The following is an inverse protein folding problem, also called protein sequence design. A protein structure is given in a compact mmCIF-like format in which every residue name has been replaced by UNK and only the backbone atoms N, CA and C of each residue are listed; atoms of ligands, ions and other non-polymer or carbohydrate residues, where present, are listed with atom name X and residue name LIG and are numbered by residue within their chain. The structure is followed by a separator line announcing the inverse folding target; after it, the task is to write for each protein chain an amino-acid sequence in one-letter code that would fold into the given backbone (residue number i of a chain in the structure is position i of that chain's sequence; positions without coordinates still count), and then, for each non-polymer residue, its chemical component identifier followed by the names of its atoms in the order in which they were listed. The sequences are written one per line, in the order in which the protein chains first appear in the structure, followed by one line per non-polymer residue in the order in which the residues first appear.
data_IF_456736223373
#
_entry.id   IF_456736223373
#
_cell.length_a   1.000
_cell.length_b   1.000
_cell.length_c   1.000
_cell.angle_alpha   90.00
_cell.angle_beta   90.00
_cell.angle_gamma   90.00
#
_symmetry.space_group_name_H-M   'P 1'
#
loop_
_entity.id
_entity.type
_entity.pdbx_description
1 polymer ?
#
# COMPACT_ATOMS: atom_id res chain seq x y z
N UNK A 1 -47.47 36.99 -0.51
CA UNK A 1 -47.15 38.06 0.53
C UNK A 1 -46.58 37.55 1.61
N UNK A 2 -46.32 36.34 1.98
CA UNK A 2 -46.13 35.36 2.91
C UNK A 2 -44.65 35.27 3.13
N UNK A 3 -43.71 35.07 2.19
CA UNK A 3 -42.09 35.15 2.32
C UNK A 3 -41.67 36.46 2.67
N UNK A 4 -42.13 37.53 2.72
CA UNK A 4 -41.08 38.85 3.25
C UNK A 4 -41.48 38.92 4.54
N UNK A 5 -42.93 38.12 5.06
CA UNK A 5 -42.83 38.13 6.55
C UNK A 5 -42.34 37.20 7.04
N UNK A 6 -42.12 36.28 6.84
CA UNK A 6 -41.32 35.08 7.44
C UNK A 6 -39.99 35.75 7.58
N UNK A 7 -39.33 36.33 6.50
CA UNK A 7 -38.02 36.58 6.58
C UNK A 7 -37.74 37.73 7.81
N UNK A 8 -38.94 38.52 7.81
CA UNK A 8 -38.58 40.07 9.15
C UNK A 8 -38.68 39.36 9.86
N UNK A 9 -39.51 38.03 10.76
CA UNK A 9 -40.03 37.74 11.99
C UNK A 9 -38.34 37.24 12.22
N UNK A 10 -37.82 35.86 11.14
CA UNK A 10 -36.54 35.33 11.41
C UNK A 10 -35.49 36.22 11.44
N UNK A 11 -35.42 37.46 10.82
CA UNK A 11 -34.49 38.46 11.28
C UNK A 11 -34.58 39.06 12.80
N UNK A 12 -35.88 39.26 12.98
CA UNK A 12 -36.03 39.49 14.83
C UNK A 12 -35.79 38.68 15.93
N UNK A 13 -35.71 37.58 15.17
CA UNK A 13 -35.44 36.22 16.51
C UNK A 13 -34.25 36.19 16.73
N UNK A 14 -33.17 36.17 15.54
CA UNK A 14 -31.77 36.03 15.43
C UNK A 14 -31.17 37.37 15.96
N UNK A 15 -32.07 38.60 15.65
CA UNK A 15 -31.02 39.78 16.33
C UNK A 15 -31.59 39.83 17.76
N UNK A 16 -32.78 39.58 18.26
CA UNK A 16 -32.93 39.24 19.77
C UNK A 16 -31.96 38.39 20.61
N UNK A 17 -31.84 36.71 19.83
CA UNK A 17 -30.56 36.03 20.43
C UNK A 17 -29.59 36.59 20.65
N UNK A 18 -29.20 37.32 19.37
CA UNK A 18 -27.51 37.68 19.54
C UNK A 18 -27.42 38.64 20.87
N UNK A 19 -28.24 39.20 21.41
CA UNK A 19 -28.13 40.10 22.22
C UNK A 19 -27.92 39.67 23.78
N UNK A 20 -28.18 38.21 24.23
CA UNK A 20 -28.05 37.84 25.13
C UNK A 20 -26.55 36.75 24.67
N UNK A 21 -26.28 36.49 26.07
CA UNK A 21 -25.01 35.66 26.17
C UNK A 21 -25.18 34.16 25.74
N UNK A 22 -26.57 33.75 26.42
CA UNK A 22 -27.13 32.33 26.19
C UNK A 22 -27.68 32.40 24.79
N UNK A 23 -28.28 33.45 24.69
CA UNK A 23 -28.64 33.27 22.85
C UNK A 23 -27.18 32.94 21.95
N UNK A 24 -26.38 34.22 21.87
CA UNK A 24 -24.98 33.92 21.30
C UNK A 24 -24.15 32.08 21.61
N UNK A 25 -24.53 31.65 22.66
CA UNK A 25 -24.08 30.38 22.99
C UNK A 25 -24.59 29.03 21.68
N UNK A 26 -26.17 29.69 22.34
CA UNK A 26 -27.13 28.57 21.25
C UNK A 26 -26.87 28.81 19.57
N UNK A 27 -26.73 29.99 19.61
CA UNK A 27 -26.17 30.33 17.81
C UNK A 27 -25.19 29.52 17.89
N UNK A 28 -23.88 29.92 18.17
CA UNK A 28 -22.72 28.77 18.25
C UNK A 28 -22.70 27.84 18.22
N UNK A 29 -23.96 27.16 19.14
CA UNK A 29 -24.30 25.63 19.25
C UNK A 29 -24.72 24.87 18.03
N UNK A 30 -26.21 25.45 17.22
CA UNK A 30 -26.42 25.09 16.14
C UNK A 30 -25.74 25.72 15.15
N UNK A 31 -24.22 26.43 15.05
CA UNK A 31 -23.44 26.45 13.81
C UNK A 31 -22.93 25.34 13.41
N UNK A 32 -21.92 25.27 15.05
CA UNK A 32 -21.23 23.58 14.93
C UNK A 32 -22.11 22.07 14.74
N UNK A 33 -23.24 22.32 14.99
CA UNK A 33 -23.78 20.78 14.74
C UNK A 33 -24.52 20.98 12.98
N UNK A 34 -24.84 22.33 12.40
CA UNK A 34 -24.83 22.41 11.31
C UNK A 34 -23.20 21.82 10.30
N UNK A 35 -21.92 22.43 10.89
CA UNK A 35 -20.74 22.45 10.47
C UNK A 35 -20.23 20.92 10.64
N UNK A 36 -20.49 20.53 11.47
CA UNK A 36 -20.17 19.01 11.99
C UNK A 36 -21.32 17.78 11.03
N UNK A 37 -22.35 18.20 10.86
CA UNK A 37 -22.95 17.80 9.62
C UNK A 37 -22.66 17.70 8.09
N UNK A 38 -22.48 18.72 8.17
CA UNK A 38 -21.61 18.93 6.30
C UNK A 38 -20.33 18.30 6.75
N UNK A 39 -19.59 18.13 7.77
CA UNK A 39 -18.19 17.47 7.54
C UNK A 39 -18.65 15.84 7.46
N UNK A 40 -19.64 15.23 7.95
CA UNK A 40 -20.66 13.85 7.86
C UNK A 40 -20.83 13.40 6.49
N UNK A 41 -21.64 14.90 5.58
CA UNK A 41 -21.93 14.21 4.60
C UNK A 41 -20.94 14.23 3.41
N UNK A 42 -19.79 15.97 3.35
CA UNK A 42 -18.95 15.49 2.77
C UNK A 42 -17.89 14.28 3.10
N UNK A 43 -17.73 13.94 4.06
CA UNK A 43 -16.90 12.45 4.49
C UNK A 43 -18.04 11.17 3.82
N UNK A 44 -19.28 10.82 4.01
CA UNK A 44 -20.02 10.20 3.25
C UNK A 44 -20.14 10.42 1.54
N UNK A 45 -20.00 11.65 1.23
CA UNK A 45 -19.95 11.87 -0.77
C UNK A 45 -18.92 11.33 -0.76
N UNK A 46 -17.58 11.69 0.23
CA UNK A 46 -15.99 11.21 -0.73
C UNK A 46 -16.09 9.73 -0.21
N UNK A 47 -16.79 8.57 0.27
CA UNK A 47 -16.72 6.96 0.85
C UNK A 47 -18.08 7.09 -0.55
N UNK A 48 -18.85 7.78 -0.60
CA UNK A 48 -19.79 7.23 -2.13
C UNK A 48 -18.83 7.41 -3.36
N UNK A 49 -18.43 8.31 -3.25
CA UNK A 49 -17.28 8.50 -4.77
C UNK A 49 -16.63 7.81 -5.09
N UNK A 50 -15.90 6.97 -3.34
CA UNK A 50 -14.71 6.11 -3.73
C UNK A 50 -15.39 4.65 -3.86
N UNK A 51 -16.30 4.39 -4.04
CA UNK A 51 -17.50 3.29 -3.78
C UNK A 51 -17.88 3.26 -5.34
N UNK A 52 -18.12 5.02 -6.27
CA UNK A 52 -18.78 4.50 -7.14
C UNK A 52 -17.89 4.71 -8.81
N UNK A 53 -15.91 4.56 -7.90
CA UNK A 53 -14.79 4.27 -8.86
C UNK A 53 -14.80 3.05 -8.84
N UNK A 54 -15.62 1.68 -8.06
CA UNK A 54 -15.92 0.67 -7.77
C UNK A 54 -16.68 0.25 -9.23
N UNK A 55 -16.40 0.08 -10.29
CA UNK A 55 -17.11 -0.47 -11.38
C UNK A 55 -16.81 -2.01 -11.24
N UNK A 56 -17.81 -2.76 -10.62
CA UNK A 56 -18.04 -4.30 -11.13
C UNK A 56 -17.22 -5.13 -10.05
N UNK A 57 -18.12 -5.44 -9.04
CA UNK A 57 -17.90 -6.12 -7.90
C UNK A 57 -18.27 -7.56 -8.34
N UNK A 58 -17.80 -8.00 -9.27
CA UNK A 58 -18.44 -9.51 -9.83
C UNK A 58 -18.54 -10.57 -8.64
N UNK A 59 -19.58 -10.19 -7.72
CA UNK A 59 -19.99 -11.62 -6.71
C UNK A 59 -19.96 -12.63 -7.41
N UNK A 60 -19.34 -13.85 -7.63
CA UNK A 60 -19.60 -14.87 -8.00
C UNK A 60 -19.59 -15.33 -9.22
N UNK A 61 -18.64 -14.90 -10.23
CA UNK A 61 -18.34 -16.22 -12.05
C UNK A 61 -16.96 -16.17 -11.77
N UNK A 62 -16.84 -17.34 -12.30
CA UNK A 62 -15.02 -17.59 -12.67
C UNK A 62 -14.12 -16.54 -13.31
N UNK A 63 -13.42 -15.61 -12.15
CA UNK A 63 -12.99 -14.57 -12.12
C UNK A 63 -11.38 -14.96 -13.09
N UNK A 64 -11.88 -14.19 -13.93
CA UNK A 64 -10.55 -14.27 -14.86
C UNK A 64 -9.68 -13.67 -14.87
N UNK A 65 -8.17 -14.82 -14.86
CA UNK A 65 -7.21 -14.04 -14.58
C UNK A 65 -6.45 -13.42 -15.83
N UNK A 66 -5.82 -12.11 -15.77
CA UNK A 66 -5.47 -12.02 -16.90
C UNK A 66 -4.07 -11.42 -16.78
N UNK A 67 -2.76 -11.70 -15.70
CA UNK A 67 -1.68 -11.43 -16.11
C UNK A 67 -0.62 -12.37 -16.22
N UNK A 68 0.93 -11.16 -16.74
CA UNK A 68 1.89 -11.75 -17.24
C UNK A 68 3.31 -12.05 -16.78
N UNK A 69 3.96 -12.39 -15.82
CA UNK A 69 5.38 -12.30 -15.22
C UNK A 69 6.70 -12.56 -16.05
N UNK A 70 6.18 -12.64 -17.40
CA UNK A 70 7.27 -12.66 -17.95
C UNK A 70 8.20 -11.79 -18.38
N UNK A 71 7.88 -10.48 -18.10
CA UNK A 71 8.67 -9.41 -18.36
C UNK A 71 9.55 -9.01 -16.33
N UNK A 72 8.89 -9.47 -15.70
CA UNK A 72 9.41 -9.73 -13.95
C UNK A 72 10.38 -10.68 -14.01
N UNK A 73 10.05 -11.62 -14.81
CA UNK A 73 10.88 -13.09 -14.39
C UNK A 73 12.08 -12.94 -15.86
N UNK A 74 12.17 -12.02 -16.22
CA UNK A 74 13.13 -11.45 -17.49
C UNK A 74 14.67 -10.68 -16.81
N UNK A 75 13.61 -10.38 -15.82
CA UNK A 75 15.35 -10.04 -14.62
C UNK A 75 15.72 -8.67 -14.87
N UNK A 76 14.91 -7.43 -15.56
CA UNK A 76 15.90 -6.35 -15.64
C UNK A 76 14.05 -5.52 -15.95
N UNK A 77 14.37 -4.63 -14.69
CA UNK A 77 13.26 -3.71 -14.35
C UNK A 77 13.87 -2.74 -13.11
N UNK A 78 13.50 -1.40 -12.93
CA UNK A 78 13.33 -0.46 -11.94
C UNK A 78 12.60 -1.06 -11.04
N UNK A 79 12.55 -1.24 -9.44
CA UNK A 79 12.00 -1.01 -8.53
C UNK A 79 11.89 -0.03 -7.26
N UNK A 80 10.38 0.19 -6.99
CA UNK A 80 10.53 1.49 -5.43
C UNK A 80 9.94 0.25 -4.61
N UNK A 81 10.34 -0.30 -3.22
CA UNK A 81 9.99 -0.94 -2.23
C UNK A 81 9.70 0.04 -1.21
N UNK A 82 8.49 -0.01 -0.63
CA UNK A 82 8.52 0.86 0.67
C UNK A 82 7.80 -0.80 1.31
N UNK A 83 8.83 -0.40 2.74
CA UNK A 83 8.24 -1.09 3.90
C UNK A 83 7.67 -0.06 5.04
N UNK A 84 6.11 -0.24 5.52
CA UNK A 84 5.92 0.42 6.23
C UNK A 84 5.32 -0.09 7.73
N UNK A 85 6.12 -0.54 8.68
CA UNK A 85 6.11 -1.21 10.00
C UNK A 85 5.88 -0.03 11.00
N UNK A 86 4.67 -0.51 11.23
CA UNK A 86 3.73 0.63 12.89
C UNK A 86 3.91 2.30 11.94
N UNK A 87 3.97 2.94 10.91
CA UNK A 87 4.31 3.98 10.45
C UNK A 87 5.03 4.56 10.30
N UNK A 88 6.62 3.77 10.80
CA UNK A 88 7.60 4.21 10.24
C UNK A 88 8.05 3.39 8.72
N UNK A 89 8.39 4.11 8.27
CA UNK A 89 8.54 4.28 6.60
C UNK A 89 10.00 3.45 5.99
N UNK A 90 10.42 2.40 5.66
CA UNK A 90 11.70 2.29 5.15
C UNK A 90 11.69 1.97 3.13
N UNK A 91 12.02 2.97 2.38
CA UNK A 91 12.42 2.79 1.07
C UNK A 91 13.64 2.35 0.60
N UNK A 92 13.38 1.50 -0.72
CA UNK A 92 14.00 0.99 -1.03
C UNK A 92 13.75 1.58 -2.63
N UNK A 93 14.55 2.26 -3.28
CA UNK A 93 14.78 2.08 -4.64
C UNK A 93 16.21 1.91 -6.07
N UNK A 94 16.11 1.54 -6.44
CA UNK A 94 16.72 0.74 -7.38
C UNK A 94 16.53 0.18 -8.88
N UNK A 95 17.68 -0.32 -9.30
CA UNK A 95 17.72 -1.36 -10.63
C UNK A 95 18.38 -2.54 -10.04
N UNK A 96 17.39 -3.66 -11.00
CA UNK A 96 17.62 -5.21 -11.35
C UNK A 96 18.16 -5.39 -12.71
N UNK A 97 18.95 -6.17 -12.57
CA UNK A 97 19.65 -6.68 -14.15
C UNK A 97 20.25 -8.13 -13.82
N UNK A 98 19.83 -9.17 -14.59
CA UNK A 98 20.57 -10.17 -14.78
C UNK A 98 20.98 -10.96 -13.41
N UNK A 99 19.69 -11.16 -12.34
CA UNK A 99 20.12 -11.37 -11.10
C UNK A 99 21.44 -10.21 -9.91
N UNK A 100 21.80 -9.41 -10.50
CA UNK A 100 22.24 -8.34 -9.81
C UNK A 100 21.57 -7.15 -9.43
N UNK A 101 21.18 -6.36 -8.40
CA UNK A 101 20.56 -5.59 -8.19
C UNK A 101 21.24 -4.27 -7.36
N UNK A 102 21.44 -3.08 -7.72
CA UNK A 102 21.79 -1.64 -7.30
C UNK A 102 20.60 -0.82 -6.84
N UNK A 103 20.87 -0.66 -5.65
CA UNK A 103 19.85 0.56 -4.77
C UNK A 103 20.27 0.82 -3.39
N UNK A 104 19.37 2.18 -3.11
CA UNK A 104 19.54 3.04 -2.04
C UNK A 104 18.26 2.82 -1.03
N UNK A 105 18.62 2.72 0.00
CA UNK A 105 17.87 2.41 1.13
C UNK A 105 17.63 3.94 2.06
N UNK A 106 16.38 4.32 2.12
CA UNK A 106 16.19 5.79 2.89
C UNK A 106 15.30 5.26 4.20
N UNK A 107 15.53 5.60 5.36
CA UNK A 107 14.66 5.30 6.52
C UNK A 107 15.07 6.63 7.48
N UNK A 108 13.98 7.12 7.57
CA UNK A 108 14.01 8.69 7.73
C UNK A 108 14.99 9.54 7.59
N UNK A 109 16.42 9.98 8.56
CA UNK A 109 17.40 10.72 7.98
C UNK A 109 18.79 9.99 7.57
N UNK A 110 18.22 8.79 7.08
CA UNK A 110 19.56 7.52 6.74
C UNK A 110 19.48 7.45 5.13
N UNK A 111 20.27 7.48 4.60
CA UNK A 111 20.66 6.93 2.92
C UNK A 111 22.08 6.20 3.23
N UNK A 112 21.71 4.51 2.73
CA UNK A 112 22.94 3.96 2.52
C UNK A 112 22.31 3.17 0.97
N UNK A 113 23.88 2.80 0.66
CA UNK A 113 23.85 2.38 -0.92
C UNK A 113 24.16 0.84 -0.83
N UNK A 114 23.59 -0.03 -1.66
CA UNK A 114 23.91 -1.49 -1.46
C UNK A 114 23.99 -1.84 -3.23
N UNK A 115 24.63 -2.94 -3.16
CA UNK A 115 24.48 -3.89 -4.11
C UNK A 115 24.46 -5.32 -3.85
N UNK A 116 23.86 -6.04 -5.13
CA UNK A 116 23.60 -7.65 -4.32
C UNK A 116 23.79 -7.94 -6.14
N UNK A 117 24.33 -9.45 -5.12
CA UNK A 117 24.26 -10.18 -6.46
C UNK A 117 24.48 -11.89 -5.75
N UNK A 118 24.14 -12.75 -6.12
CA UNK A 118 23.96 -14.32 -5.67
C UNK A 118 23.93 -14.44 -4.01
N UNK A 119 22.94 -13.69 -3.76
CA UNK A 119 22.50 -13.57 -2.56
C UNK A 119 23.35 -12.80 -1.36
N UNK A 120 24.46 -12.32 -1.85
CA UNK A 120 25.41 -11.51 -1.04
C UNK A 120 24.95 -10.29 -1.46
N UNK A 121 25.16 -9.17 -0.39
CA UNK A 121 24.89 -8.06 -0.11
C UNK A 121 25.85 -7.21 0.20
N UNK A 122 26.31 -5.87 -0.59
CA UNK A 122 27.43 -5.48 -0.20
C UNK A 122 26.89 -4.05 0.03
N UNK A 123 27.32 -3.33 1.20
CA UNK A 123 26.79 -2.03 1.52
C UNK A 123 28.39 -1.15 0.99
N UNK A 124 27.92 0.50 0.80
CA UNK A 124 29.05 1.21 0.41
C UNK A 124 29.08 2.24 1.37
N UNK A 125 30.23 2.44 1.82
CA UNK A 125 30.86 2.89 3.43
C UNK A 125 32.37 3.22 2.53
N UNK A 126 32.14 5.21 3.07
CA UNK A 126 33.79 5.56 2.29
C UNK A 126 34.22 5.45 1.36
N UNK A 127 33.59 5.15 0.11
CA UNK A 127 33.52 4.78 -1.50
C UNK A 127 34.08 3.18 -1.55
N UNK A 128 34.26 2.43 -0.45
CA UNK A 128 34.55 0.64 -0.55
C UNK A 128 33.13 0.00 -0.53
N UNK A 129 33.06 -1.14 -1.10
CA UNK A 129 31.64 -1.49 -0.99
C UNK A 129 32.80 -3.00 0.24
N UNK A 130 31.50 -3.27 1.57
CA UNK A 130 31.89 -4.24 2.06
C UNK A 130 30.48 -5.51 2.35
N UNK A 131 30.99 -6.50 2.76
CA UNK A 131 29.63 -7.39 2.83
C UNK A 131 29.15 -7.10 3.87
N UNK A 132 27.28 -6.94 3.95
CA UNK A 132 26.62 -6.26 4.83
C UNK A 132 25.82 -7.78 4.93
N UNK A 133 24.42 -7.13 5.78
CA UNK A 133 23.48 -8.04 5.99
C UNK A 133 22.57 -7.65 4.83
N UNK A 134 21.43 -8.53 4.65
CA UNK A 134 20.36 -8.18 3.54
C UNK A 134 19.46 -7.15 4.14
N UNK A 135 19.70 -5.90 4.12
CA UNK A 135 18.47 -5.06 4.13
C UNK A 135 16.87 -5.12 4.43
N UNK A 136 16.33 -5.90 3.32
CA UNK A 136 15.12 -5.65 3.77
C UNK A 136 14.16 -6.69 4.45
N UNK A 137 13.27 -6.67 4.90
CA UNK A 137 12.44 -7.23 5.63
C UNK A 137 11.46 -8.44 4.79
N UNK A 138 11.86 -9.69 4.92
CA UNK A 138 11.47 -10.75 4.24
C UNK A 138 11.77 -10.68 2.86
N UNK A 139 13.20 -10.61 2.43
CA UNK A 139 13.80 -10.22 1.39
C UNK A 139 12.86 -11.47 0.11
N UNK A 140 12.44 -12.32 0.30
CA UNK A 140 12.04 -13.46 -0.46
C UNK A 140 11.15 -13.28 -0.95
N UNK A 141 10.28 -12.01 -0.60
CA UNK A 141 9.20 -11.17 -1.61
C UNK A 141 9.33 -10.53 -2.48
N UNK A 142 10.66 -10.65 -2.88
CA UNK A 142 10.92 -9.84 -4.10
C UNK A 142 11.31 -11.09 -5.12
N UNK A 143 11.88 -12.16 -5.02
CA UNK A 143 11.51 -13.38 -6.10
C UNK A 143 10.06 -13.63 -6.29
N UNK A 144 10.67 -13.76 -8.22
CA UNK A 144 8.92 -14.01 -8.74
C UNK A 144 9.05 -15.01 -8.40
N UNK A 145 9.79 -16.22 -7.97
CA UNK A 145 9.16 -17.34 -7.93
C UNK A 145 8.17 -17.56 -6.98
N UNK A 146 8.61 -17.26 -5.70
CA UNK A 146 7.80 -16.58 -4.42
C UNK A 146 6.32 -16.35 -4.45
N UNK A 147 6.62 -15.02 -5.52
CA UNK A 147 5.61 -14.37 -5.65
C UNK A 147 4.34 -15.21 -6.59
N UNK A 148 4.85 -15.86 -7.47
CA UNK A 148 4.16 -16.38 -7.76
C UNK A 148 3.59 -18.28 -7.65
N UNK A 149 4.03 -18.29 -6.28
CA UNK A 149 4.17 -19.47 -5.78
C UNK A 149 2.75 -19.00 -4.47
N UNK A 150 2.70 -17.57 -3.91
CA UNK A 150 2.23 -17.19 -3.14
C UNK A 150 0.55 -16.86 -3.98
N UNK A 151 0.52 -15.99 -5.08
CA UNK A 151 -0.54 -16.14 -5.59
C UNK A 151 -1.35 -17.41 -6.23
N UNK A 152 -0.28 -18.69 -6.31
CA UNK A 152 -1.08 -19.72 -6.41
C UNK A 152 -2.00 -20.57 -5.44
N UNK A 153 -1.49 -20.01 -4.34
CA UNK A 153 -1.76 -20.31 -3.06
C UNK A 153 -2.81 -19.70 -2.70
N UNK A 154 -3.10 -18.38 -2.72
CA UNK A 154 -3.91 -17.38 -2.38
C UNK A 154 -5.18 -17.67 -2.54
N UNK A 155 -6.37 -17.44 -2.40
CA UNK A 155 -7.38 -17.32 -2.86
C UNK A 155 -7.52 -15.69 -3.40
N UNK A 156 -8.36 -15.67 -4.80
CA UNK A 156 -8.70 -14.65 -5.00
C UNK A 156 -9.87 -14.35 -4.29
N UNK A 157 -9.78 -13.47 -3.80
CA UNK A 157 -11.02 -12.29 -3.39
C UNK A 157 -11.75 -11.39 -4.22
N UNK A 158 -11.08 -10.41 -5.43
CA UNK A 158 -11.54 -9.24 -5.84
C UNK A 158 -10.97 -9.14 -7.73
N UNK A 159 -11.43 -8.25 -8.10
CA UNK A 159 -11.00 -7.82 -9.33
C UNK A 159 -11.25 -6.60 -9.04
N UNK A 160 -10.48 -5.43 -9.09
CA UNK A 160 -11.13 -4.00 -9.93
C UNK A 160 -10.18 -3.87 -10.76
N UNK A 161 -11.38 -3.12 -12.01
CA UNK A 161 -10.15 -2.61 -12.93
C UNK A 161 -10.80 -0.93 -12.79
N UNK A 162 -9.58 -0.14 -12.53
CA UNK A 162 -9.47 1.17 -12.48
C UNK A 162 -9.95 1.89 -14.21
N UNK A 163 -10.53 3.37 -14.10
CA UNK A 163 -10.17 4.07 -15.40
C UNK A 163 -9.10 4.25 -16.12
N UNK A 164 -8.02 4.02 -15.18
CA UNK A 164 -6.85 4.19 -15.95
C UNK A 164 -5.85 3.23 -16.55
N UNK A 165 -6.76 2.34 -16.44
CA UNK A 165 -6.50 1.06 -17.62
C UNK A 165 -5.96 0.00 -16.44
N UNK A 166 -5.81 0.76 -15.59
CA UNK A 166 -5.06 -0.46 -14.29
C UNK A 166 -6.13 -1.89 -13.76
N UNK A 167 -5.68 -2.98 -13.57
CA UNK A 167 -6.79 -3.62 -12.71
C UNK A 167 -5.63 -4.49 -11.58
N UNK A 168 -6.51 -4.18 -10.82
CA UNK A 168 -5.68 -4.98 -9.10
C UNK A 168 -6.81 -6.40 -8.85
N UNK A 169 -6.19 -7.21 -8.50
CA UNK A 169 -6.59 -8.76 -8.08
C UNK A 169 -5.82 -8.68 -6.74
N UNK A 170 -7.01 -9.08 -5.82
CA UNK A 170 -7.13 -9.13 -4.60
C UNK A 170 -7.06 -10.58 -3.89
N UNK A 171 -5.62 -10.80 -3.11
CA UNK A 171 -5.39 -11.96 -2.48
C UNK A 171 -5.56 -12.50 -1.19
N UNK A 172 -6.06 -13.18 -0.97
CA UNK A 172 -6.16 -13.51 0.50
C UNK A 172 -5.44 -15.05 0.69
N UNK A 173 -5.03 -14.79 1.63
CA UNK A 173 -3.87 -15.94 2.55
C UNK A 173 -3.66 -15.73 3.69
N UNK A 174 -4.01 -16.87 4.49
CA UNK A 174 -3.67 -17.16 6.10
C UNK A 174 -1.88 -16.99 6.32
N UNK A 175 -1.91 -16.54 7.67
CA UNK A 175 -0.38 -16.46 7.71
C UNK A 175 0.61 -17.43 8.00
N UNK A 176 0.04 -18.50 8.27
CA UNK A 176 0.80 -19.59 8.31
C UNK A 176 0.81 -20.48 6.58
N UNK A 177 0.17 -20.24 5.85
CA UNK A 177 0.37 -20.61 4.46
C UNK A 177 1.52 -19.61 3.77
N UNK A 178 1.34 -18.10 4.12
CA UNK A 178 2.35 -17.15 3.58
C UNK A 178 3.47 -17.77 4.35
N UNK A 179 4.01 -17.87 5.79
CA UNK A 179 5.16 -18.03 6.30
C UNK A 179 5.72 -19.23 6.17
N UNK A 180 5.02 -20.27 6.06
CA UNK A 180 5.37 -22.05 5.25
C UNK A 180 6.16 -21.58 3.61
N UNK A 181 5.22 -20.73 2.66
CA UNK A 181 5.55 -20.69 1.53
C UNK A 181 7.42 -20.06 1.54
N UNK A 182 7.38 -18.98 2.95
CA UNK A 182 8.78 -17.79 2.97
C UNK A 182 10.00 -19.05 3.57
N UNK A 183 9.46 -20.28 4.11
CA UNK A 183 10.61 -20.92 4.47
C UNK A 183 10.31 -20.35 5.72
N UNK A 184 9.77 -19.84 6.65
CA UNK A 184 9.90 -19.00 7.71
C UNK A 184 9.27 -19.74 9.11
N UNK A 185 9.67 -20.64 9.43
CA UNK A 185 9.42 -21.98 10.71
C UNK A 185 8.86 -20.84 12.14
N UNK A 186 9.61 -19.65 12.19
CA UNK A 186 8.75 -18.94 13.44
C UNK A 186 7.13 -18.41 12.91
N UNK A 187 6.38 -19.31 13.30
CA UNK A 187 4.82 -19.33 12.72
C UNK A 187 4.44 -18.44 14.21
N UNK A 188 4.30 -17.57 13.90
CA UNK A 188 2.52 -16.55 15.01
C UNK A 188 1.48 -17.95 15.14
N UNK A 189 0.77 -17.86 16.16
CA UNK A 189 -0.10 -18.87 16.87
C UNK A 189 -1.56 -18.34 16.16
N UNK A 190 -1.37 -17.12 15.63
CA UNK A 190 -2.75 -16.74 15.26
C UNK A 190 -2.80 -16.36 13.94
N UNK A 191 -3.47 -17.81 12.96
CA UNK A 191 -3.25 -17.92 11.82
C UNK A 191 -4.69 -16.47 10.98
N UNK A 192 -3.72 -15.81 10.86
CA UNK A 192 -4.82 -14.45 10.53
C UNK A 192 -4.43 -14.18 8.78
N UNK A 193 -6.02 -14.11 8.17
CA UNK A 193 -5.64 -13.54 6.72
C UNK A 193 -5.02 -12.21 6.76
N UNK A 194 -4.27 -12.23 5.32
CA UNK A 194 -3.58 -11.36 4.82
C UNK A 194 -4.09 -10.97 3.46
N UNK A 195 -4.05 -9.88 3.22
CA UNK A 195 -4.32 -9.38 1.46
C UNK A 195 -2.56 -8.86 0.83
N UNK A 196 -2.85 -9.37 -0.65
CA UNK A 196 -1.56 -8.87 -1.16
C UNK A 196 -2.61 -8.96 -2.45
N UNK A 197 -2.44 -7.37 -3.17
CA UNK A 197 -2.83 -6.24 -4.27
C UNK A 197 -1.64 -6.90 -5.05
N UNK A 198 -2.53 -7.64 -6.46
CA UNK A 198 -1.21 -7.50 -7.65
C UNK A 198 -2.08 -6.27 -8.31
N UNK A 199 -1.23 -5.35 -9.04
CA UNK A 199 -1.83 -4.59 -9.72
C UNK A 199 -1.24 -5.01 -10.90
N UNK A 200 -1.96 -4.79 -12.37
CA UNK A 200 -1.35 -4.73 -13.68
C UNK A 200 -1.62 -3.61 -14.58
N UNK A 201 -1.00 -3.08 -15.53
CA UNK A 201 -1.49 -2.25 -16.18
C UNK A 201 -2.49 -2.84 -17.33
N UNK A 202 -2.53 -2.00 -18.14
CA UNK A 202 -3.50 -2.25 -19.49
C UNK A 202 -3.05 -3.25 -20.58
N UNK A 203 -1.65 -2.82 -20.61
CA UNK A 203 -0.59 -3.97 -21.44
C UNK A 203 -0.75 -5.57 -20.65
N UNK A 204 -1.36 -5.89 -19.24
CA UNK A 204 -1.17 -7.26 -18.14
C UNK A 204 0.28 -7.62 -17.76
N UNK A 205 1.00 -6.14 -17.68
CA UNK A 205 2.36 -6.09 -16.90
C UNK A 205 1.82 -5.97 -15.78
N UNK A 206 2.85 -6.74 -14.86
CA UNK A 206 2.66 -6.51 -13.06
C UNK A 206 3.07 -4.93 -13.28
N UNK A 207 2.33 -4.39 -12.09
CA UNK A 207 3.29 -2.77 -12.08
C UNK A 207 3.30 -2.62 -10.58
N UNK A 208 3.05 -3.49 -9.93
CA UNK A 208 2.94 -3.27 -8.26
C UNK A 208 2.05 -4.67 -7.71
N UNK A 209 2.78 -4.64 -6.84
CA UNK A 209 2.42 -5.86 -5.56
C UNK A 209 2.54 -5.31 -3.89
N UNK A 210 1.33 -5.15 -3.53
CA UNK A 210 1.18 -4.88 -2.21
C UNK A 210 0.83 -5.78 -1.27
N UNK A 211 1.77 -5.81 -0.63
CA UNK A 211 1.48 -7.14 0.73
C UNK A 211 0.57 -6.32 2.08
N UNK A 212 -0.23 -6.85 2.68
CA UNK A 212 -1.03 -6.06 3.63
C UNK A 212 -0.91 -7.55 4.80
N UNK A 213 0.06 -7.23 5.89
CA UNK A 213 0.61 -8.45 7.15
C UNK A 213 0.48 -7.80 7.86
N UNK A 214 -1.02 -8.45 8.23
CA UNK A 214 -1.85 -8.31 9.66
C UNK A 214 -1.34 -8.49 10.79
N UNK A 215 -0.70 -8.81 11.70
CA UNK A 215 -0.09 -8.75 13.20
C UNK A 215 0.87 -9.33 13.03
N UNK A 216 1.80 -8.85 12.18
CA UNK A 216 3.25 -9.67 12.22
C UNK A 216 3.80 -9.58 13.48
N UNK A 217 4.17 -10.33 13.98
CA UNK A 217 4.69 -10.55 15.04
C UNK A 217 6.59 -10.62 15.09
N UNK A 218 6.63 -9.71 15.71
CA UNK A 218 8.38 -9.26 15.67
C UNK A 218 9.20 -10.14 16.26
N UNK A 219 9.61 -11.42 16.37
CA UNK A 219 10.31 -12.27 17.52
C UNK A 219 11.50 -11.54 17.94
N UNK A 220 12.13 -10.45 16.96
CA UNK A 220 13.22 -9.79 17.93
C UNK A 220 12.74 -8.74 18.79
N UNK A 221 11.31 -8.25 19.26
CA UNK A 221 10.80 -7.26 19.37
C UNK A 221 9.44 -7.84 20.77
N UNK A 222 8.90 -8.86 20.33
CA UNK A 222 8.26 -9.79 20.72
C UNK A 222 6.70 -8.70 20.93
N UNK A 223 6.54 -8.32 20.10
CA UNK A 223 5.51 -7.20 19.47
C UNK A 223 4.85 -7.76 18.44
N UNK A 224 3.39 -7.78 18.46
CA UNK A 224 2.86 -7.45 17.83
C UNK A 224 2.77 -6.39 16.31
N UNK A 225 2.83 -6.53 15.43
CA UNK A 225 3.30 -5.21 14.30
C UNK A 225 2.50 -5.30 13.00
N UNK A 226 1.75 -4.44 12.86
CA UNK A 226 1.19 -4.37 11.29
C UNK A 226 2.73 -3.98 10.12
N UNK A 227 2.70 -4.77 9.29
CA UNK A 227 3.39 -4.59 8.28
C UNK A 227 2.86 -4.42 6.98
N UNK A 228 3.08 -3.45 6.17
CA UNK A 228 2.94 -3.24 4.68
C UNK A 228 4.24 -3.27 4.13
N UNK A 229 3.86 -4.42 2.89
CA UNK A 229 5.26 -4.16 1.57
C UNK A 229 4.39 -4.03 0.58
N UNK A 230 4.73 -2.52 0.09
CA UNK A 230 4.89 -1.72 -0.94
C UNK A 230 5.55 -2.04 -1.90
N UNK A 231 5.42 -3.26 -3.77
CA UNK A 231 6.26 -2.64 -4.45
C UNK A 231 6.55 -2.41 -6.06
N UNK A 232 6.48 -1.31 -6.40
CA UNK A 232 6.43 -0.85 -7.64
C UNK A 232 7.19 -1.46 -8.53
N UNK A 233 7.50 -2.02 -9.52
CA UNK A 233 7.84 -2.18 -10.97
C UNK A 233 7.39 -0.74 -12.21
N UNK A 234 8.89 -0.85 -12.96
CA UNK A 234 9.31 0.03 -13.85
C UNK A 234 9.60 -0.36 -14.82
N UNK A 235 10.36 0.62 -15.82
CA UNK A 235 11.31 0.55 -17.06
C UNK A 235 11.97 -0.55 -17.37
N UNK A 236 11.02 -1.63 -17.59
CA UNK A 236 11.26 -3.30 -18.02
C UNK A 236 12.33 -2.89 -19.24
N UNK A 237 13.08 -4.07 -19.23
CA UNK A 237 14.22 -4.37 -20.33
C UNK A 237 15.44 -3.30 -20.58
N UNK A 238 15.03 -1.85 -19.59
CA UNK A 238 15.35 -0.43 -20.23
C UNK A 238 16.64 -0.33 -19.09
N UNK A 239 17.12 -1.07 -18.38
CA UNK A 239 18.16 -1.21 -16.91
C UNK A 239 19.60 -1.90 -17.85
N UNK A 240 20.34 -1.10 -17.53
CA UNK A 240 21.47 -0.85 -18.25
C UNK A 240 22.29 -2.04 -17.44
N UNK A 241 23.49 -2.61 -18.03
CA UNK A 241 24.38 -3.53 -17.06
C UNK A 241 24.63 -3.21 -15.97
N UNK A 242 24.53 -4.47 -14.91
CA UNK A 242 25.33 -3.78 -13.81
C UNK A 242 26.64 -4.40 -13.20
N UNK A 243 27.22 -3.61 -13.27
CA UNK A 243 28.99 -4.09 -13.26
C UNK A 243 28.97 -4.30 -11.25
N UNK A 244 29.41 -5.38 -10.91
CA UNK A 244 30.04 -5.60 -9.68
C UNK A 244 30.85 -5.01 -9.15
N UNK A 245 30.88 -3.92 -8.51
CA UNK A 245 31.89 -3.08 -7.37
C UNK A 245 33.12 -4.21 -7.27
N UNK A 246 34.11 -3.58 -7.37
CA UNK A 246 35.57 -4.23 -6.88
C UNK A 246 36.07 -3.40 -5.52
#
# INVERSE_FOLDING_TARGET
MDDKKKKEETKKVVTNLLKTDRGKAVLFFLFYLVFFFIIILMARTNLANKKQSEVNNDKNTNISVNYDFTKLEAGNYRFTREEDRNGIKTIFTGDVNDGKSSFIMTNDNTIRTFFSYNDIYLERTNNTYNVAVNPYLYASLNEVKNIKNIIKVAHLKAKTTYENGNTVYQYEITSNSLLELLDNKQVDLDDKVNLIDLTVNGDKEIVEITYHLDSYHSYTYNVVETLTIKIDYSDYGKVKELEIPG
#
